data_IF_696995459345
#
_entry.id   IF_696995459345
#
_cell.length_a   1.000
_cell.length_b   1.000
_cell.length_c   1.000
_cell.angle_alpha   90.00
_cell.angle_beta   90.00
_cell.angle_gamma   90.00
#
_symmetry.space_group_name_H-M   'P 1'
#
loop_
_entity.id
_entity.type
_entity.pdbx_description
1 polymer ?
#
# COMPACT_ATOMS: atom_id res chain seq x y z
N UNK A 1 -19.39 6.69 -14.22
CA UNK A 1 -20.95 6.10 -13.50
C UNK A 1 -20.34 5.02 -11.93
N UNK A 2 -20.28 6.01 -11.20
CA UNK A 2 -20.37 4.78 -9.43
C UNK A 2 -21.57 3.77 -9.77
N UNK A 3 -20.76 2.85 -8.98
CA UNK A 3 -21.05 1.50 -8.60
C UNK A 3 -21.63 1.64 -7.43
N UNK A 4 -22.70 1.60 -6.99
CA UNK A 4 -22.90 1.23 -5.08
C UNK A 4 -22.41 -0.14 -4.69
N UNK A 5 -21.53 0.31 -3.77
CA UNK A 5 -21.05 -1.11 -3.22
C UNK A 5 -22.54 -1.79 -2.21
N UNK A 6 -22.80 -3.00 -2.38
CA UNK A 6 -24.01 -3.67 -1.62
C UNK A 6 -23.85 -3.83 -0.15
N UNK A 7 -24.52 -3.88 0.46
CA UNK A 7 -24.44 -4.47 1.87
C UNK A 7 -24.38 -5.82 2.28
N UNK A 8 -23.06 -6.40 2.42
CA UNK A 8 -22.57 -7.37 2.72
C UNK A 8 -23.30 -8.29 3.71
N UNK A 9 -23.82 -9.39 3.65
CA UNK A 9 -24.16 -10.37 4.94
C UNK A 9 -22.79 -10.97 5.76
N UNK A 10 -22.48 -10.61 6.43
CA UNK A 10 -21.34 -10.95 7.49
C UNK A 10 -19.89 -10.30 7.40
N UNK A 11 -19.86 -9.56 6.48
CA UNK A 11 -18.61 -8.53 6.35
C UNK A 11 -17.28 -9.19 5.83
N UNK A 12 -17.63 -10.84 5.45
CA UNK A 12 -16.27 -11.89 5.07
C UNK A 12 -15.80 -10.67 4.02
N UNK A 13 -14.86 -10.38 4.07
CA UNK A 13 -13.42 -10.21 3.20
C UNK A 13 -13.76 -10.58 1.77
N UNK A 14 -13.45 -11.77 1.82
CA UNK A 14 -14.04 -12.64 0.21
C UNK A 14 -14.90 -12.51 -0.18
N UNK A 15 -16.25 -12.58 -0.10
CA UNK A 15 -17.67 -11.85 -0.59
C UNK A 15 -17.17 -10.96 -0.90
N UNK A 16 -16.42 -9.53 -0.54
CA UNK A 16 -16.56 -8.05 -0.87
C UNK A 16 -15.29 -8.08 -1.44
N UNK A 17 -14.66 -9.08 -1.98
CA UNK A 17 -13.51 -9.03 -3.13
C UNK A 17 -14.08 -9.53 -3.85
N UNK A 18 -14.87 -10.48 -4.01
CA UNK A 18 -15.64 -11.38 -4.94
C UNK A 18 -16.60 -10.54 -5.89
N UNK A 19 -17.26 -9.85 -5.04
CA UNK A 19 -17.73 -8.75 -5.81
C UNK A 19 -17.63 -8.07 -6.34
N UNK A 20 -16.60 -7.30 -6.05
CA UNK A 20 -15.43 -5.97 -6.74
C UNK A 20 -15.05 -6.85 -7.99
N UNK A 21 -14.20 -7.98 -7.74
CA UNK A 21 -13.51 -8.63 -9.10
C UNK A 21 -14.45 -8.96 -10.12
N UNK A 22 -16.27 -9.00 -10.16
CA UNK A 22 -16.97 -9.05 -11.35
C UNK A 22 -17.29 -7.49 -11.36
N UNK A 23 -17.21 -6.65 -11.02
CA UNK A 23 -18.04 -5.23 -10.76
C UNK A 23 -17.26 -4.25 -11.01
N UNK A 24 -16.26 -3.92 -10.07
CA UNK A 24 -15.07 -3.13 -10.77
C UNK A 24 -13.73 -3.14 -11.59
N UNK A 25 -14.05 -2.30 -12.43
CA UNK A 25 -12.56 -2.01 -13.73
C UNK A 25 -11.76 -1.88 -12.56
N UNK A 26 -10.28 -1.93 -13.36
CA UNK A 26 -9.11 -1.69 -12.46
C UNK A 26 -8.68 -0.33 -12.74
N UNK A 27 -8.13 0.07 -11.83
CA UNK A 27 -7.40 1.69 -11.58
C UNK A 27 -6.24 1.29 -11.17
N UNK A 28 -5.87 2.30 -12.63
CA UNK A 28 -4.10 2.16 -13.09
C UNK A 28 -3.68 3.35 -12.13
N UNK A 29 -3.22 3.41 -11.05
CA UNK A 29 -2.29 4.47 -10.32
C UNK A 29 -1.12 5.20 -10.77
N UNK A 30 -0.89 6.52 -11.33
CA UNK A 30 0.48 6.94 -11.76
C UNK A 30 1.71 7.00 -10.34
N UNK A 31 0.86 6.61 -9.14
CA UNK A 31 2.00 6.65 -8.53
C UNK A 31 2.47 5.22 -7.98
N UNK A 32 3.71 5.17 -7.34
CA UNK A 32 4.22 4.28 -6.71
C UNK A 32 5.07 4.98 -5.73
N UNK A 33 5.71 3.70 -4.84
CA UNK A 33 6.56 3.85 -3.67
C UNK A 33 7.45 3.48 -3.74
N UNK A 34 8.73 4.29 -3.91
CA UNK A 34 10.43 3.67 -3.53
C UNK A 34 10.90 3.98 -2.39
N UNK A 35 11.37 2.87 -1.76
CA UNK A 35 11.88 2.95 -0.43
C UNK A 35 13.09 1.77 -0.19
N UNK A 36 13.90 2.10 0.74
CA UNK A 36 15.26 1.72 1.16
C UNK A 36 14.74 0.95 2.31
N UNK A 37 15.34 -0.28 2.83
CA UNK A 37 15.58 -0.71 4.60
C UNK A 37 16.93 -0.34 4.74
N UNK A 38 16.92 -0.14 5.86
CA UNK A 38 18.11 0.35 6.64
C UNK A 38 18.60 -0.74 7.23
N UNK A 39 18.19 -2.24 7.34
CA UNK A 39 18.64 -3.05 7.77
C UNK A 39 19.23 -3.95 6.81
N UNK A 40 18.88 -3.36 5.31
CA UNK A 40 19.90 -4.15 4.33
C UNK A 40 20.06 -3.01 3.21
N UNK A 41 21.28 -2.42 3.98
CA UNK A 41 21.66 -0.41 3.35
C UNK A 41 22.59 -1.28 1.82
N UNK A 42 22.80 -2.70 1.23
CA UNK A 42 23.62 -2.72 0.24
C UNK A 42 22.39 -3.30 -0.62
N UNK A 43 21.48 -3.41 -0.42
CA UNK A 43 20.25 -3.46 -1.59
C UNK A 43 19.83 -2.27 -2.21
N UNK A 44 19.25 -2.35 -3.51
CA UNK A 44 19.04 -1.57 -3.95
C UNK A 44 17.48 -0.53 -3.84
N UNK A 45 17.01 0.50 -3.90
CA UNK A 45 16.35 0.57 -3.28
C UNK A 45 14.91 -0.22 -4.47
N UNK A 46 13.85 -0.30 -3.72
CA UNK A 46 12.77 -0.93 -3.73
C UNK A 46 11.75 -0.07 -4.93
N UNK A 47 10.88 -0.75 -5.41
CA UNK A 47 9.72 -0.10 -5.98
C UNK A 47 8.00 -0.58 -5.72
N UNK A 48 7.24 -0.07 -5.29
CA UNK A 48 6.07 -0.76 -4.84
C UNK A 48 4.98 -0.17 -5.52
N UNK A 49 4.06 -0.69 -6.36
CA UNK A 49 2.99 -0.48 -7.14
C UNK A 49 1.94 -0.72 -6.56
N UNK A 50 1.19 0.32 -6.38
CA UNK A 50 -0.54 -0.19 -5.90
C UNK A 50 -0.82 -1.43 -7.34
N UNK A 51 -1.42 -2.66 -6.75
CA UNK A 51 -2.44 -3.07 -7.92
C UNK A 51 -3.42 -2.75 -8.28
N UNK A 52 -3.74 -2.75 -9.50
CA UNK A 52 -4.94 -1.88 -10.23
C UNK A 52 -6.27 -2.30 -9.79
N UNK A 53 -6.62 -3.80 -9.39
CA UNK A 53 -7.89 -4.45 -8.82
C UNK A 53 -7.94 -3.89 -7.70
N UNK A 54 -6.46 -4.01 -6.76
CA UNK A 54 -6.51 -3.39 -5.05
C UNK A 54 -7.15 -1.86 -5.33
N UNK A 55 -6.36 -0.88 -5.98
CA UNK A 55 -6.75 0.63 -5.99
C UNK A 55 -8.45 0.57 -6.18
N UNK A 56 -8.69 -0.18 -7.02
CA UNK A 56 -10.24 -0.11 -7.77
C UNK A 56 -11.31 -0.12 -6.38
N UNK A 57 -10.65 -1.13 -5.23
CA UNK A 57 -11.15 -1.52 -3.91
C UNK A 57 -11.28 -0.53 -3.08
N UNK A 58 -10.20 0.12 -3.09
CA UNK A 58 -9.80 1.06 -2.13
C UNK A 58 -10.04 2.48 -2.73
N UNK A 59 -10.80 2.77 -3.58
CA UNK A 59 -11.88 4.01 -4.33
C UNK A 59 -12.76 4.15 -4.36
N UNK A 60 -13.46 2.41 -4.67
CA UNK A 60 -14.87 2.67 -4.17
C UNK A 60 -15.71 2.59 -2.82
N UNK A 61 -14.62 1.94 -1.93
CA UNK A 61 -15.33 1.79 -0.61
C UNK A 61 -15.86 0.78 -0.08
N UNK A 62 -15.90 0.22 0.95
CA UNK A 62 -17.61 -0.73 1.18
C UNK A 62 -16.60 -2.16 1.23
N UNK A 63 -15.32 -1.98 0.90
CA UNK A 63 -14.65 -3.46 0.72
C UNK A 63 -13.61 -4.07 1.86
N UNK A 64 -12.18 -3.29 1.33
CA UNK A 64 -10.98 -3.09 2.16
C UNK A 64 -10.98 -3.29 3.84
N UNK A 65 -10.84 -4.15 4.32
CA UNK A 65 -10.81 -4.14 5.75
C UNK A 65 -9.61 -2.61 6.40
N UNK A 66 -9.81 -1.93 7.84
CA UNK A 66 -9.20 -1.06 8.40
C UNK A 66 -7.75 -1.29 8.12
N UNK A 67 -6.75 -0.61 7.83
CA UNK A 67 -5.13 -0.76 7.91
C UNK A 67 -4.35 -1.55 9.08
N UNK A 68 -4.80 -1.30 10.03
CA UNK A 68 -4.61 -1.63 11.88
C UNK A 68 -4.58 -3.02 11.76
N UNK A 69 -5.78 -3.96 10.75
CA UNK A 69 -6.17 -5.50 10.73
C UNK A 69 -4.54 -6.17 10.29
N UNK A 70 -3.99 -5.44 9.33
CA UNK A 70 -2.64 -5.48 8.85
C UNK A 70 -1.52 -5.53 9.64
N UNK A 71 -1.59 -4.30 10.72
CA UNK A 71 -0.60 -4.39 11.60
C UNK A 71 -1.01 -5.38 13.02
N UNK A 72 -1.63 -5.57 13.39
CA UNK A 72 -1.79 -6.98 14.06
C UNK A 72 -1.83 -7.84 13.87
N UNK A 73 -1.87 -8.58 12.24
CA UNK A 73 -1.56 -9.83 11.93
C UNK A 73 0.36 -9.56 11.38
N UNK A 74 0.46 -8.67 11.46
CA UNK A 74 1.99 -8.92 10.94
C UNK A 74 2.72 -8.62 12.72
N UNK A 75 2.05 -8.31 13.48
CA UNK A 75 2.65 -8.63 14.77
C UNK A 75 2.26 -9.58 15.28
N UNK A 76 1.35 -10.42 15.17
CA UNK A 76 0.77 -11.81 15.77
C UNK A 76 1.98 -12.67 14.64
N UNK A 77 2.32 -12.89 13.61
CA UNK A 77 3.51 -13.12 12.76
C UNK A 77 4.76 -13.29 13.38
N UNK A 78 4.84 -12.71 14.46
CA UNK A 78 6.21 -12.61 14.96
C UNK A 78 6.19 -13.37 16.63
N UNK A 79 4.75 -13.95 16.96
CA UNK A 79 4.70 -14.08 18.00
C UNK A 79 5.13 -15.62 17.92
N UNK A 80 5.48 -16.26 18.55
CA UNK A 80 6.25 -17.95 18.80
C UNK A 80 4.43 -18.91 18.49
N UNK A 81 4.91 -19.77 18.03
CA UNK A 81 3.40 -20.39 17.44
C UNK A 81 2.37 -19.84 16.63
N UNK A 82 2.22 -18.83 16.47
CA UNK A 82 1.26 -17.87 15.50
C UNK A 82 1.08 -19.11 14.08
N UNK A 83 -0.28 -19.09 13.98
CA UNK A 83 -0.50 -20.15 12.93
C UNK A 83 -1.31 -19.05 11.50
N UNK A 84 -0.31 -18.46 10.60
CA UNK A 84 -1.20 -17.38 9.61
C UNK A 84 -2.86 -17.76 8.85
N UNK A 85 -2.29 -19.11 8.66
CA UNK A 85 -3.92 -19.54 7.82
C UNK A 85 -4.80 -19.49 9.03
N UNK A 86 -5.07 -19.49 10.60
CA UNK A 86 -5.95 -19.97 11.31
C UNK A 86 -6.50 -18.08 11.96
N UNK A 87 -5.47 -17.15 12.06
CA UNK A 87 -5.45 -16.18 12.47
C UNK A 87 -5.91 -15.37 11.62
N UNK A 88 -5.09 -15.02 10.51
CA UNK A 88 -4.71 -14.07 9.78
C UNK A 88 -6.70 -14.07 8.75
N UNK A 89 -7.28 -15.18 8.64
CA UNK A 89 -8.74 -14.94 8.20
C UNK A 89 -9.76 -14.66 8.96
N UNK A 90 -9.68 -14.41 10.69
CA UNK A 90 -10.04 -14.25 11.57
C UNK A 90 -9.50 -12.07 11.42
N UNK A 91 -8.51 -11.66 11.89
CA UNK A 91 -8.10 -10.55 11.95
C UNK A 91 -8.49 -9.28 10.43
N UNK A 92 -8.59 -10.34 9.52
CA UNK A 92 -9.39 -9.85 8.29
C UNK A 92 -10.11 -9.94 7.52
N UNK A 93 -10.99 -10.83 7.61
CA UNK A 93 -12.29 -11.12 7.20
C UNK A 93 -13.52 -10.72 7.90
N UNK A 94 -12.93 -10.83 8.87
CA UNK A 94 -14.47 -10.41 9.79
C UNK A 94 -14.29 -8.68 10.42
N UNK A 95 -13.33 -8.20 9.84
CA UNK A 95 -13.03 -6.79 9.75
C UNK A 95 -14.66 -5.94 9.37
N UNK A 96 -14.94 -4.73 9.93
CA UNK A 96 -15.61 -3.66 9.29
C UNK A 96 -14.83 -3.02 8.03
N UNK A 97 -15.78 -3.10 6.60
CA UNK A 97 -15.32 -2.59 5.50
C UNK A 97 -15.04 -0.91 5.98
N UNK A 98 -13.83 -0.07 5.71
CA UNK A 98 -13.56 1.33 5.39
C UNK A 98 -14.40 1.97 4.52
N UNK A 99 -14.76 2.93 4.23
CA UNK A 99 -15.08 3.87 3.39
C UNK A 99 -14.08 4.18 2.12
N UNK A 100 -14.65 4.80 1.24
CA UNK A 100 -14.05 5.05 0.01
C UNK A 100 -12.92 6.14 0.16
N UNK A 101 -11.82 5.92 -0.27
CA UNK A 101 -10.16 6.51 -0.41
C UNK A 101 -10.73 7.45 -1.56
N UNK A 102 -9.55 8.62 -1.13
CA UNK A 102 -8.89 9.36 -2.42
C UNK A 102 -7.53 8.93 -2.62
N UNK A 103 -7.35 8.85 -3.54
CA UNK A 103 -5.78 8.14 -4.41
C UNK A 103 -5.03 8.21 -3.18
N UNK A 104 -4.50 9.70 -2.58
CA UNK A 104 -3.54 9.89 -1.83
C UNK A 104 -4.10 9.08 -0.45
N UNK A 105 -5.18 8.48 -0.37
CA UNK A 105 -5.20 8.10 1.27
C UNK A 105 -5.29 6.62 0.71
N UNK A 106 -5.12 6.16 -0.34
CA UNK A 106 -4.72 4.84 -1.00
C UNK A 106 -3.20 4.35 -0.37
N UNK A 107 -2.84 5.27 -1.28
CA UNK A 107 -1.13 5.06 -1.09
C UNK A 107 -0.71 5.14 0.16
N UNK A 108 -1.13 5.68 0.89
CA UNK A 108 -0.67 5.93 2.30
C UNK A 108 -1.30 4.64 2.92
N UNK A 109 -2.46 3.66 2.85
CA UNK A 109 -3.23 2.42 3.41
C UNK A 109 -1.73 1.64 2.68
N UNK A 110 -1.26 1.76 1.42
CA UNK A 110 -0.40 0.86 0.97
C UNK A 110 0.78 0.78 1.45
N UNK A 111 1.31 2.17 2.20
CA UNK A 111 2.60 2.06 3.00
C UNK A 111 2.62 0.98 3.60
N UNK A 112 1.17 1.70 4.56
CA UNK A 112 1.35 0.67 6.01
C UNK A 112 1.21 -0.79 5.74
N UNK A 113 0.39 -0.96 4.98
CA UNK A 113 0.36 -2.51 4.68
C UNK A 113 1.35 -3.10 4.00
N UNK A 114 2.07 -2.99 3.10
CA UNK A 114 2.91 -3.32 2.61
C UNK A 114 4.39 -3.03 2.64
N UNK A 115 4.93 -2.35 3.13
CA UNK A 115 6.06 -1.29 2.96
C UNK A 115 6.43 -2.13 4.86
N UNK A 116 7.81 -2.63 4.90
CA UNK A 116 8.06 -3.03 6.53
C UNK A 116 7.95 -1.80 7.52
N UNK A 117 7.36 -1.78 8.40
CA UNK A 117 6.96 -0.91 9.61
C UNK A 117 8.01 -0.22 9.74
N UNK A 118 9.13 -0.41 10.33
CA UNK A 118 10.49 -0.02 10.82
C UNK A 118 10.87 0.65 9.51
N UNK A 119 10.64 0.97 8.49
CA UNK A 119 10.85 1.62 6.79
C UNK A 119 9.68 2.71 7.56
N UNK A 120 8.46 2.43 6.99
CA UNK A 120 7.47 3.81 7.53
C UNK A 120 7.88 4.97 8.58
N UNK A 121 7.72 4.03 9.57
CA UNK A 121 7.54 4.55 10.98
C UNK A 121 9.34 5.34 11.16
N UNK A 122 9.97 5.10 11.00
CA UNK A 122 11.21 6.08 10.88
C UNK A 122 11.58 7.07 10.06
N UNK A 123 10.68 6.88 8.86
CA UNK A 123 11.08 8.18 7.34
C UNK A 123 10.51 9.64 8.36
N UNK A 124 11.84 9.92 7.85
CA UNK A 124 11.97 11.63 8.16
C UNK A 124 11.61 11.58 6.42
N UNK A 125 9.99 12.16 6.17
CA UNK A 125 9.80 12.31 4.44
C UNK A 125 10.84 13.59 4.06
N UNK A 126 10.81 14.61 5.10
CA UNK A 126 10.89 15.97 4.45
C UNK A 126 13.11 16.15 4.19
N UNK A 127 13.38 15.72 5.09
CA UNK A 127 15.05 15.38 5.90
C UNK A 127 15.64 14.27 5.22
N UNK A 128 15.22 13.34 6.01
CA UNK A 128 15.96 11.77 6.02
C UNK A 128 15.17 10.60 5.27
N UNK A 129 14.13 10.74 4.14
CA UNK A 129 13.40 9.78 3.57
C UNK A 129 13.87 8.69 3.49
N UNK A 130 13.38 7.16 4.30
CA UNK A 130 13.81 5.80 3.70
C UNK A 130 12.55 5.43 2.76
N UNK A 131 11.82 6.27 2.26
CA UNK A 131 10.82 6.54 1.10
C UNK A 131 9.93 7.44 1.00
N UNK A 132 9.92 7.86 -0.47
CA UNK A 132 9.16 8.52 -1.25
C UNK A 132 8.21 8.17 -1.76
N UNK A 133 7.17 9.06 -2.24
CA UNK A 133 5.90 8.75 -3.22
C UNK A 133 6.24 9.19 -4.44
N UNK A 134 6.67 8.44 -5.85
CA UNK A 134 6.77 9.39 -7.14
C UNK A 134 5.68 8.93 -7.95
N UNK A 135 5.88 9.72 -9.12
CA UNK A 135 4.81 9.19 -10.34
C UNK A 135 5.66 7.85 -11.20
N UNK A 136 5.37 7.52 -12.10
CA UNK A 136 5.81 6.53 -12.97
C UNK A 136 6.76 7.06 -13.90
N UNK A 137 6.73 8.06 -13.67
CA UNK A 137 7.37 8.85 -14.96
C UNK A 137 8.76 9.04 -14.24
N UNK A 138 8.80 9.67 -12.58
CA UNK A 138 9.85 9.95 -12.33
C UNK A 138 10.81 8.36 -12.13
N UNK A 139 10.36 7.37 -12.42
CA UNK A 139 11.10 6.54 -12.34
C UNK A 139 12.20 6.39 -13.95
N UNK A 140 13.52 5.73 -13.68
CA UNK A 140 14.19 5.70 -14.60
C UNK A 140 13.68 4.87 -15.80
N UNK A 141 14.19 5.50 -17.12
CA UNK A 141 13.14 4.76 -17.87
C UNK A 141 13.87 3.23 -18.76
N UNK A 142 15.19 3.39 -17.97
CA UNK A 142 15.44 1.89 -18.66
C UNK A 142 16.08 1.47 -17.20
N UNK A 143 15.75 0.31 -17.12
CA UNK A 143 16.19 -1.13 -16.07
C UNK A 143 18.15 -1.48 -15.57
N UNK A 144 18.60 -0.77 -16.83
CA UNK A 144 20.11 -1.14 -16.75
C UNK A 144 20.83 -1.19 -15.53
N UNK A 145 20.70 -0.31 -15.04
CA UNK A 145 21.03 -0.02 -13.51
C UNK A 145 20.01 -0.30 -11.97
N UNK A 146 19.61 -0.74 -12.60
CA UNK A 146 18.20 -1.37 -11.46
C UNK A 146 19.05 -1.72 -9.62
N UNK A 147 19.87 -1.85 -9.72
CA UNK A 147 20.45 -2.90 -8.75
C UNK A 147 21.39 -1.27 -7.75
N UNK A 148 21.57 -0.60 -8.66
CA UNK A 148 21.95 1.00 -8.20
C UNK A 148 21.15 2.11 -7.62
N UNK A 149 20.01 1.36 -7.84
CA UNK A 149 19.17 2.34 -7.76
C UNK A 149 18.72 2.87 -6.19
N UNK A 150 18.70 4.67 -6.19
CA UNK A 150 18.61 4.99 -4.42
C UNK A 150 17.64 5.66 -4.73
N UNK A 151 16.87 6.16 -3.58
CA UNK A 151 16.29 7.20 -3.49
C UNK A 151 16.93 8.74 -3.60
N UNK A 152 16.75 9.84 -4.38
CA UNK A 152 17.47 11.26 -4.95
C UNK A 152 16.45 11.83 -4.05
N UNK A 153 17.52 12.33 -3.40
CA UNK A 153 17.84 13.17 -1.65
C UNK A 153 16.90 14.67 -2.64
N UNK A 154 17.61 15.31 -3.46
CA UNK A 154 17.42 16.76 -4.42
C UNK A 154 15.85 16.43 -4.96
N UNK A 155 14.93 15.35 -5.42
CA UNK A 155 13.87 15.32 -5.31
C UNK A 155 13.04 15.84 -4.04
N UNK A 156 13.08 15.39 -2.72
CA UNK A 156 12.77 15.40 -1.84
C UNK A 156 11.80 16.86 -1.16
N UNK A 157 12.65 17.82 -1.50
CA UNK A 157 12.34 19.54 -0.99
C UNK A 157 11.45 20.01 -2.26
N UNK A 158 11.05 19.41 -3.48
CA UNK A 158 10.46 20.20 -4.62
C UNK A 158 8.69 19.59 -4.37
N UNK A 159 8.39 18.27 -3.72
CA UNK A 159 7.05 17.98 -3.34
C UNK A 159 6.66 17.13 -2.27
N UNK A 160 6.45 17.30 -1.46
CA UNK A 160 6.13 16.74 -0.13
C UNK A 160 4.75 15.80 -0.20
N UNK A 161 4.09 16.12 -1.03
CA UNK A 161 2.48 15.06 -1.29
C UNK A 161 2.26 14.24 -2.35
N UNK A 162 1.00 13.78 -2.69
CA UNK A 162 0.61 12.85 -3.53
C UNK A 162 0.68 13.74 -4.90
N UNK A 163 0.51 15.47 -4.59
CA UNK A 163 0.33 16.26 -5.86
C UNK A 163 1.36 16.65 -6.74
N UNK A 164 2.42 16.77 -5.46
CA UNK A 164 3.66 16.81 -5.75
C UNK A 164 4.80 16.26 -5.20
N UNK A 165 5.10 15.30 -6.09
CA UNK A 165 5.69 13.82 -5.82
C UNK A 165 7.17 14.09 -6.22
N UNK A 166 7.68 14.01 -5.69
CA UNK A 166 9.32 13.89 -5.98
C UNK A 166 9.56 12.49 -6.75
#
# INVERSE_FOLDING_TARGET
>A
MTIETPEFQGTHLWNRLGWAKDNLEPYRSEYCVVWEDPETPDEPAKVTHPDPNWMACALQGGILPPVESYWELKKDENTPGFVKHTRGPELLHNSKPIDAMTEEQAIEYLIQKDIPTHVWQDSDRANKPRMVICTKSQLPSTRTWRNSWRINPDCINTNNDLENVA
#
